data_IF_193721350482
#
_entry.id   IF_193721350482
#
_cell.length_a   1.000
_cell.length_b   1.000
_cell.length_c   1.000
_cell.angle_alpha   90.00
_cell.angle_beta   90.00
_cell.angle_gamma   90.00
#
_symmetry.space_group_name_H-M   'P 1'
#
loop_
_entity.id
_entity.type
_entity.pdbx_description
1 polymer ?
#
# COMPACT_ATOMS: atom_id res chain seq x y z
N UNK A 1 18.76 5.12 1.11
CA UNK A 1 17.99 4.24 1.56
C UNK A 1 17.52 3.50 0.23
N UNK A 2 17.68 2.27 0.03
CA UNK A 2 17.19 1.38 -0.55
C UNK A 2 15.64 2.05 -1.21
N UNK A 3 15.57 1.90 -2.79
CA UNK A 3 14.42 1.80 -3.82
C UNK A 3 13.27 1.13 -2.86
N UNK A 4 13.51 -0.34 -2.68
CA UNK A 4 12.03 -0.46 -1.65
C UNK A 4 11.64 -0.55 -0.39
N UNK A 5 12.67 0.19 0.16
CA UNK A 5 12.87 0.88 1.13
C UNK A 5 12.07 1.92 1.72
N UNK A 6 12.40 3.21 0.87
CA UNK A 6 11.35 3.97 0.19
C UNK A 6 9.89 3.73 0.34
N UNK A 7 9.78 2.27 -0.65
CA UNK A 7 8.25 2.26 -1.30
C UNK A 7 7.24 1.46 -0.39
N UNK A 8 8.31 0.62 0.87
CA UNK A 8 7.53 0.04 1.76
C UNK A 8 7.57 0.89 2.83
N UNK A 9 8.01 2.71 2.87
CA UNK A 9 7.34 3.38 4.27
C UNK A 9 6.18 4.26 3.06
N UNK A 10 6.07 4.62 2.10
CA UNK A 10 5.00 4.53 1.32
C UNK A 10 3.81 4.15 1.68
N UNK A 11 3.75 2.65 1.29
CA UNK A 11 2.99 1.69 1.67
C UNK A 11 2.42 2.24 3.37
N UNK A 12 3.39 2.00 3.79
CA UNK A 12 2.91 1.95 5.35
C UNK A 12 2.07 3.04 5.91
N UNK A 13 2.61 4.36 5.15
CA UNK A 13 1.90 5.57 5.21
C UNK A 13 0.34 5.35 4.35
N UNK A 14 0.17 4.90 3.40
CA UNK A 14 -0.98 4.34 3.03
C UNK A 14 -2.18 4.16 3.26
N UNK A 15 -1.47 2.94 4.24
CA UNK A 15 -2.45 1.84 5.11
C UNK A 15 -2.85 3.27 6.45
N UNK A 16 -2.05 3.50 6.93
CA UNK A 16 -2.23 4.35 8.20
C UNK A 16 -3.24 5.42 7.98
N UNK A 17 -2.77 6.15 6.12
CA UNK A 17 -4.33 6.78 6.00
C UNK A 17 -5.44 6.66 6.07
N UNK A 18 -5.67 4.97 5.29
CA UNK A 18 -6.56 4.22 5.18
C UNK A 18 -7.30 3.77 6.40
N UNK A 19 -6.53 3.52 7.25
CA UNK A 19 -6.82 3.39 9.14
C UNK A 19 -7.64 4.11 9.00
N UNK A 20 -7.25 5.55 9.31
CA UNK A 20 -7.26 6.42 10.11
C UNK A 20 -8.44 7.72 9.57
N UNK A 21 -8.30 7.59 7.87
CA UNK A 21 -9.44 8.66 7.27
C UNK A 21 -10.46 8.18 6.62
N UNK A 22 -10.18 6.80 6.18
CA UNK A 22 -11.02 5.38 5.43
C UNK A 22 -11.98 4.81 6.42
N UNK A 23 -11.83 4.99 7.48
CA UNK A 23 -12.25 3.54 8.92
C UNK A 23 -11.91 2.18 7.96
N UNK A 24 -11.27 2.03 7.51
CA UNK A 24 -11.35 0.87 6.31
C UNK A 24 -11.56 -0.38 7.63
N UNK A 25 -10.83 -0.42 8.53
CA UNK A 25 -10.70 -1.03 10.02
C UNK A 25 -11.87 -0.91 10.60
N UNK A 26 -13.30 -0.38 10.44
CA UNK A 26 -14.47 -0.11 11.16
C UNK A 26 -14.98 -1.59 11.18
N UNK A 27 -15.82 -1.54 11.80
CA UNK A 27 -16.63 -3.36 12.28
C UNK A 27 -17.44 -3.32 10.86
N UNK A 28 -18.27 -2.25 10.01
CA UNK A 28 -18.90 -1.66 9.03
C UNK A 28 -17.85 -1.63 7.75
N UNK A 29 -17.38 -2.83 7.67
CA UNK A 29 -16.92 -3.24 6.43
C UNK A 29 -17.84 -3.14 5.29
N UNK A 30 -17.34 -2.16 4.19
CA UNK A 30 -18.62 -2.11 3.00
C UNK A 30 -16.92 -2.49 2.12
N UNK A 31 -17.95 -3.42 0.78
CA UNK A 31 -17.33 -3.72 -0.40
C UNK A 31 -16.30 -2.50 -1.19
N UNK A 32 -16.84 -1.55 -0.92
CA UNK A 32 -16.08 -0.57 -2.11
C UNK A 32 -14.58 -0.26 -0.38
N UNK A 33 -14.42 -0.07 0.62
CA UNK A 33 -13.59 -0.29 1.26
C UNK A 33 -13.00 -0.93 1.21
N UNK A 34 -12.89 -2.41 1.13
CA UNK A 34 -12.12 -3.52 0.81
C UNK A 34 -11.51 -3.57 -0.52
N UNK A 35 -12.12 -3.44 -1.40
CA UNK A 35 -11.59 -3.06 -2.56
C UNK A 35 -10.01 -1.67 -2.61
N UNK A 36 -11.07 -0.71 -1.87
CA UNK A 36 -9.87 0.25 -1.67
C UNK A 36 -8.62 0.17 -1.52
N UNK A 37 -8.37 -1.25 -0.47
CA UNK A 37 -7.78 -1.32 0.05
C UNK A 37 -6.48 -2.60 -0.72
N UNK A 38 -7.35 -3.15 -1.25
CA UNK A 38 -6.84 -4.07 -1.92
C UNK A 38 -6.25 -3.54 -3.72
N UNK A 39 -6.61 -2.16 -4.33
CA UNK A 39 -6.38 -1.54 -4.78
C UNK A 39 -4.67 -1.35 -5.24
N UNK A 40 -4.71 -0.15 -3.53
CA UNK A 40 -3.47 -0.04 -2.71
C UNK A 40 -2.75 -1.03 -2.59
N UNK A 41 -2.62 -1.79 -1.94
CA UNK A 41 -1.92 -3.35 -1.98
C UNK A 41 -1.47 -3.89 -3.49
N UNK A 42 -2.08 -3.98 -4.44
CA UNK A 42 -1.78 -4.04 -6.03
C UNK A 42 -1.02 -3.27 -6.32
N UNK A 43 -1.09 -1.71 -5.98
CA UNK A 43 -0.09 -0.49 -6.49
C UNK A 43 0.89 -1.34 -6.24
N UNK A 44 1.32 -1.12 -4.62
CA UNK A 44 2.14 -1.64 -4.20
C UNK A 44 3.09 -2.98 -4.31
N UNK A 45 2.82 -3.48 -4.76
CA UNK A 45 3.73 -5.43 -4.99
C UNK A 45 3.74 -4.60 -6.67
N UNK A 46 2.86 -4.05 -7.56
CA UNK A 46 3.38 -3.50 -8.58
C UNK A 46 4.89 -2.38 -8.31
N UNK A 47 4.86 -1.28 -7.50
CA UNK A 47 6.02 -0.61 -7.58
C UNK A 47 7.12 -1.56 -6.76
N UNK A 48 7.20 -2.02 -5.94
CA UNK A 48 7.89 -2.75 -5.35
C UNK A 48 8.70 -3.87 -6.12
N UNK A 49 7.85 -4.48 -6.94
CA UNK A 49 8.74 -5.59 -8.18
C UNK A 49 9.73 -4.83 -8.65
N UNK A 50 9.09 -3.49 -9.35
CA UNK A 50 10.06 -2.69 -9.80
C UNK A 50 11.19 -2.36 -9.43
N UNK A 51 10.88 -1.55 -8.27
CA UNK A 51 12.34 -1.33 -7.53
C UNK A 51 13.17 -2.05 -7.30
N UNK A 52 12.70 -3.46 -6.93
CA UNK A 52 13.57 -4.54 -6.67
C UNK A 52 14.46 -4.73 -7.98
N UNK A 53 13.41 -4.77 -8.74
CA UNK A 53 14.70 -5.24 -10.31
C UNK A 53 15.19 -3.76 -10.86
N UNK A 54 15.27 -2.38 -10.04
CA UNK A 54 15.98 -1.62 -10.44
C UNK A 54 16.97 -1.46 -9.22
N UNK A 55 16.94 -2.48 -8.24
CA UNK A 55 18.25 -2.72 -7.30
C UNK A 55 19.21 -3.94 -8.01
N UNK A 56 18.89 -4.54 -8.41
CA UNK A 56 19.61 -6.15 -8.76
C UNK A 56 20.23 -5.83 -10.56
N UNK A 57 20.14 -4.27 -10.72
CA UNK A 57 20.88 -4.06 -11.63
C UNK A 57 22.05 -3.22 -11.72
#
# INVERSE_FOLDING_TARGET
MSKVKLISIIYAIGIIIGALFFEVWAAETSFIKTIGVFIWTIIFLIALFFADKNEKK
#
